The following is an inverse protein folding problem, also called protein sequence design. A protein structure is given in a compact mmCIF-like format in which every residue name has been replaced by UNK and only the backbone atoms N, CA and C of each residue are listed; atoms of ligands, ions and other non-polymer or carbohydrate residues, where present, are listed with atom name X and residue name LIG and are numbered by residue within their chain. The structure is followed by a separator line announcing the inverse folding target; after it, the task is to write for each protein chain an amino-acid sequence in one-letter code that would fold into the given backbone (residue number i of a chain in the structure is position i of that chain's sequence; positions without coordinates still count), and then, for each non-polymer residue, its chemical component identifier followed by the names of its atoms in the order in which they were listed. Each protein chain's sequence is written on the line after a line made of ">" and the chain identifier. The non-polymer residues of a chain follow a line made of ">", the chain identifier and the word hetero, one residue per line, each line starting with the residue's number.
data_IF_375800281095
#
_entry.id   IF_375800281095
#
_cell.length_a   1.000
_cell.length_b   1.000
_cell.length_c   1.000
_cell.angle_alpha   90.00
_cell.angle_beta   90.00
_cell.angle_gamma   90.00
#
_symmetry.space_group_name_H-M   'P 1'
#
loop_
_entity.id
_entity.type
_entity.pdbx_description
1 polymer ?
#
# COMPACT_ATOMS: atom_id res chain seq x y z
N UNK A 1 -8.47 12.30 -1.61
CA UNK A 1 -7.11 11.77 -0.78
C UNK A 1 -6.95 9.96 -1.25
N UNK A 2 -6.87 9.32 0.31
CA UNK A 2 -7.34 8.05 0.31
C UNK A 2 -7.17 7.56 1.68
N UNK A 3 -8.13 6.84 1.67
CA UNK A 3 -7.77 5.66 3.02
C UNK A 3 -6.87 4.03 2.87
N UNK A 4 -5.93 4.28 3.34
CA UNK A 4 -5.04 2.62 3.52
C UNK A 4 -5.84 1.71 4.06
N UNK A 5 -6.10 0.04 3.80
CA UNK A 5 -6.79 -0.71 4.49
C UNK A 5 -5.56 -2.06 4.34
N UNK A 6 -5.51 -2.85 5.43
CA UNK A 6 -4.74 -3.89 5.18
C UNK A 6 -2.93 -4.09 5.53
N UNK A 7 -2.71 -2.80 5.69
CA UNK A 7 -1.51 -2.22 6.24
C UNK A 7 -0.13 -2.40 4.81
N UNK A 8 1.24 -2.65 5.03
CA UNK A 8 1.65 -2.34 3.93
C UNK A 8 1.50 -3.37 2.46
N UNK A 9 0.89 -3.89 2.92
CA UNK A 9 0.33 -4.98 1.75
C UNK A 9 -1.09 -4.80 0.92
N UNK A 10 -1.63 -3.87 1.66
CA UNK A 10 -2.50 -3.30 1.14
C UNK A 10 -2.86 -2.59 0.53
N UNK A 11 -4.66 -1.91 0.05
CA UNK A 11 -4.42 -1.09 -0.88
C UNK A 11 -4.91 0.44 -0.69
N UNK A 12 -4.70 1.28 -1.03
CA UNK A 12 -5.64 2.80 -0.69
C UNK A 12 -6.78 2.65 -2.06
N UNK A 13 -7.57 2.84 -0.55
CA UNK A 13 -8.97 3.29 -1.32
C UNK A 13 -9.29 4.59 -1.60
N UNK A 14 -9.84 4.75 -2.88
CA UNK A 14 -9.59 6.55 -3.21
C UNK A 14 -11.32 7.17 -3.05
N UNK A 15 -11.27 8.27 -3.00
CA UNK A 15 -12.51 9.34 -2.71
C UNK A 15 -13.61 8.85 -3.08
N UNK A 16 -14.18 8.61 -4.25
CA UNK A 16 -15.19 7.67 -5.63
C UNK A 16 -15.37 6.37 -4.32
N UNK A 17 -14.83 5.58 -3.31
CA UNK A 17 -14.87 4.74 -3.07
C UNK A 17 -15.08 3.98 -1.75
N UNK A 18 -15.17 5.30 -1.02
CA UNK A 18 -15.59 5.83 0.51
C UNK A 18 -16.49 5.31 1.53
N UNK A 19 -17.32 4.90 0.54
CA UNK A 19 -18.81 4.77 1.30
C UNK A 19 -19.15 2.88 1.05
N UNK A 20 -17.89 2.10 0.65
CA UNK A 20 -17.69 0.92 0.37
C UNK A 20 -17.78 -0.12 1.69
N UNK A 21 -18.79 -0.62 1.96
CA UNK A 21 -18.89 -1.33 3.27
C UNK A 21 -17.23 -2.05 3.42
N UNK A 22 -17.13 -2.06 4.82
CA UNK A 22 -15.91 -2.61 5.90
C UNK A 22 -16.12 -3.72 5.96
N UNK A 23 -15.75 -4.51 4.59
CA UNK A 23 -16.18 -6.12 4.48
C UNK A 23 -14.97 -6.71 3.68
N UNK A 24 -14.30 -8.29 4.07
CA UNK A 24 -13.44 -8.78 3.33
C UNK A 24 -13.80 -8.86 1.93
N UNK A 25 -15.07 -9.16 1.36
CA UNK A 25 -14.75 -9.32 -0.07
C UNK A 25 -15.63 -7.91 -0.92
N UNK A 26 -15.65 -6.62 -0.11
CA UNK A 26 -16.38 -5.78 -0.59
C UNK A 26 -15.26 -4.98 -0.65
N UNK A 27 -13.81 -5.24 0.32
CA UNK A 27 -12.75 -4.08 -0.23
C UNK A 27 -12.34 -4.64 -1.24
N UNK A 28 -11.98 -6.11 -1.57
CA UNK A 28 -11.34 -7.03 -2.47
C UNK A 28 -11.80 -6.41 -3.75
N UNK A 29 -12.97 -5.99 -4.15
CA UNK A 29 -13.34 -5.29 -5.16
C UNK A 29 -12.81 -4.04 -5.75
N UNK A 30 -12.18 -3.27 -4.68
CA UNK A 30 -11.68 -2.10 -4.86
C UNK A 30 -10.29 -2.32 -4.98
N UNK A 31 -9.45 -3.68 -4.78
CA UNK A 31 -8.09 -3.73 -4.73
C UNK A 31 -7.43 -3.23 -3.67
N UNK A 32 -8.38 -3.51 -2.60
CA UNK A 32 -7.81 -3.03 -0.71
C UNK A 32 -8.19 -4.83 -0.07
N UNK A 33 -8.07 -4.45 1.10
CA UNK A 33 -8.02 -5.72 1.80
C UNK A 33 -8.20 -4.95 3.19
N UNK A 34 -9.17 -5.65 4.04
CA UNK A 34 -9.58 -5.44 5.27
C UNK A 34 -8.32 -5.68 6.39
N UNK A 35 -7.36 -6.88 6.10
CA UNK A 35 -6.07 -6.99 7.15
C UNK A 35 -6.30 -7.44 8.12
N UNK A 36 -5.90 -6.65 9.29
CA UNK A 36 -5.97 -6.57 10.62
C UNK A 36 -6.72 -5.79 11.02
N UNK A 37 -7.41 -5.14 10.22
CA UNK A 37 -8.23 -4.01 10.92
C UNK A 37 -7.93 -2.09 10.83
N UNK A 38 -6.67 -2.71 10.40
CA UNK A 38 -5.82 -0.94 11.05
C UNK A 38 -6.06 -0.23 9.74
N UNK A 39 -6.45 1.22 9.77
CA UNK A 39 -6.77 2.59 8.67
C UNK A 39 -5.70 3.15 8.43
N UNK A 40 -5.41 3.78 7.51
CA UNK A 40 -4.73 4.72 8.00
C UNK A 40 -5.21 5.97 6.96
N UNK A 41 -5.78 7.28 6.92
CA UNK A 41 -6.30 8.27 6.21
C UNK A 41 -4.91 9.09 5.98
N UNK A 42 -5.33 9.51 4.79
CA UNK A 42 -4.19 10.23 4.50
C UNK A 42 -4.82 11.82 3.44
N UNK A 43 -4.37 12.87 3.67
CA UNK A 43 -4.70 13.93 3.26
C UNK A 43 -4.57 13.84 1.30
N UNK A 44 -5.10 15.41 1.73
CA UNK A 44 -4.82 15.87 0.19
C UNK A 44 -2.86 16.93 -0.13
N UNK A 45 -2.94 16.92 1.29
CA UNK A 45 -1.02 17.55 0.89
C UNK A 45 -0.22 16.12 1.35
N UNK A 46 -0.58 15.13 1.57
CA UNK A 46 0.06 13.42 1.01
C UNK A 46 0.14 13.40 0.01
N UNK A 47 1.34 13.06 -0.44
CA UNK A 47 2.18 12.87 -1.58
C UNK A 47 1.58 11.21 -2.12
N UNK A 48 1.29 10.37 -2.70
CA UNK A 48 0.96 9.38 -2.92
C UNK A 48 2.34 8.42 -3.37
N UNK A 49 3.28 9.14 -3.76
CA UNK A 49 4.71 8.82 -4.61
C UNK A 49 5.24 8.32 -3.24
N UNK A 50 5.05 9.22 -2.22
CA UNK A 50 6.20 9.17 -0.95
C UNK A 50 5.28 8.44 -0.39
N UNK A 51 3.93 7.74 -0.12
CA UNK A 51 3.22 6.82 0.71
C UNK A 51 3.64 5.24 0.21
N UNK A 52 4.00 5.25 -1.24
CA UNK A 52 3.82 4.16 -1.94
C UNK A 52 6.06 3.82 -1.62
N UNK A 53 6.57 4.93 -1.77
CA UNK A 53 8.24 4.70 -1.07
C UNK A 53 8.30 4.18 0.19
N UNK A 54 7.33 4.66 1.69
CA UNK A 54 7.24 4.50 2.71
C UNK A 54 6.79 2.66 2.91
N UNK A 55 6.03 2.61 2.48
CA UNK A 55 5.53 0.65 2.43
C UNK A 55 6.82 0.49 1.42
N UNK A 56 7.36 0.53 0.40
CA UNK A 56 8.37 -0.07 -0.14
C UNK A 56 9.62 -0.06 0.31
N UNK A 57 9.66 0.73 1.16
CA UNK A 57 11.06 0.92 2.66
C UNK A 57 10.88 -0.28 3.23
N UNK A 58 9.83 -0.08 4.18
CA UNK A 58 9.20 -1.00 5.10
C UNK A 58 9.23 -2.58 4.62
N UNK A 59 8.34 -2.75 3.74
CA UNK A 59 8.72 -4.20 2.92
C UNK A 59 10.11 -4.74 2.68
N UNK A 60 10.98 -3.62 1.89
CA UNK A 60 12.02 -3.87 1.82
C UNK A 60 13.13 -4.25 2.62
N UNK A 61 13.18 -3.44 3.91
CA UNK A 61 13.60 -4.06 5.26
C UNK A 61 13.49 -5.31 5.80
N UNK A 62 11.71 -5.22 5.76
CA UNK A 62 11.67 -6.28 6.45
C UNK A 62 11.19 -7.95 5.42
N UNK A 63 11.67 -8.15 4.96
CA UNK A 63 11.48 -9.11 3.36
C UNK A 63 12.75 -10.03 4.38
N UNK A 64 12.00 -11.67 4.23
CA UNK A 64 12.73 -12.43 4.85
C UNK A 64 13.97 -13.05 3.76
N UNK A 65 13.68 -12.55 2.40
CA UNK A 65 14.85 -12.71 1.82
C UNK A 65 14.99 -14.27 1.04
N UNK A 66 14.04 -14.84 1.51
CA UNK A 66 13.34 -16.16 0.54
C UNK A 66 12.94 -16.16 -1.52
N UNK A 67 11.75 -15.63 -1.16
CA UNK A 67 11.83 -15.29 -2.60
C UNK A 67 12.41 -14.52 -3.49
N UNK A 68 12.84 -14.66 -4.84
CA UNK A 68 13.49 -13.70 -5.37
C UNK A 68 12.74 -12.48 -6.41
N UNK A 69 11.63 -12.62 -6.12
CA UNK A 69 10.52 -11.50 -6.60
C UNK A 69 10.24 -10.67 -5.42
N UNK A 70 10.18 -11.20 -4.21
CA UNK A 70 10.28 -10.19 -3.45
C UNK A 70 11.40 -9.74 -2.58
N UNK A 71 12.81 -10.37 -2.73
CA UNK A 71 13.78 -9.54 -2.31
C UNK A 71 14.87 -9.17 -3.19
N UNK A 72 14.37 -9.26 -4.35
CA UNK A 72 15.08 -8.16 -5.52
C UNK A 72 13.75 -7.41 -5.73
N UNK A 73 12.98 -8.66 -6.30
CA UNK A 73 11.66 -7.72 -6.85
C UNK A 73 11.56 -5.93 -6.05
N UNK A 74 10.82 -6.38 -4.77
CA UNK A 74 10.48 -4.44 -3.93
C UNK A 74 12.09 -3.91 -3.90
N UNK A 75 12.91 -4.13 -3.75
CA UNK A 75 14.19 -3.50 -4.37
C UNK A 75 14.23 -2.39 -5.35
N UNK A 76 13.99 -3.16 -6.47
CA UNK A 76 14.40 -2.63 -7.72
C UNK A 76 12.65 -1.90 -7.74
N UNK A 77 11.55 -2.08 -7.63
CA UNK A 77 10.24 -0.92 -7.37
C UNK A 77 10.62 -0.10 -6.48
N UNK A 78 11.16 -0.04 -5.24
CA UNK A 78 11.52 1.02 -4.74
C UNK A 78 12.67 1.95 -5.57
N UNK A 79 13.74 1.30 -6.22
CA UNK A 79 14.19 1.87 -7.06
C UNK A 79 13.89 2.92 -8.06
N UNK A 80 12.66 1.98 -8.65
CA UNK A 80 11.87 3.63 -9.86
C UNK A 80 10.95 4.38 -9.07
N UNK A 81 10.26 3.85 -8.21
CA UNK A 81 9.75 4.99 -7.07
C UNK A 81 11.54 6.25 -6.94
N UNK A 82 11.69 5.85 -6.25
CA UNK A 82 12.81 6.93 -6.02
C UNK A 82 13.31 8.00 -6.96
N UNK A 83 13.46 7.51 -8.24
CA UNK A 83 13.50 7.83 -9.66
C UNK A 83 12.33 9.15 -10.19
N UNK A 84 11.21 8.94 -9.67
CA UNK A 84 10.15 9.23 -10.12
C UNK A 84 10.02 11.02 -9.50
N UNK A 85 10.80 10.94 -7.95
CA UNK A 85 10.49 11.75 -6.98
C UNK A 85 11.79 11.85 -5.98
#
# INVERSE_FOLDING_TARGET
>A
KAVQTGGPSGGCIPEEHLDIEVDFDELAKVGAIMGSGGMIVMDEDTCMVDVAKYFLTFLSGESCGKCSPCREGIRQMLKILTRIS
#
